data_IF_417204566108
#
_entry.id   IF_417204566108
#
_cell.length_a   1.000
_cell.length_b   1.000
_cell.length_c   1.000
_cell.angle_alpha   90.00
_cell.angle_beta   90.00
_cell.angle_gamma   90.00
#
_symmetry.space_group_name_H-M   'P 1'
#
loop_
_entity.id
_entity.type
_entity.pdbx_description
1 polymer ?
#
# COMPACT_ATOMS: atom_id res chain seq x y z
N UNK A 1 9.11 11.68 -2.96
CA UNK A 1 7.58 11.78 -3.04
C UNK A 1 6.79 11.29 -1.99
N UNK A 2 6.58 11.98 -0.52
CA UNK A 2 5.89 10.77 0.03
C UNK A 2 4.30 10.06 -0.29
N UNK A 3 4.35 9.23 0.05
CA UNK A 3 3.00 8.34 -0.08
C UNK A 3 1.74 9.21 0.88
N UNK A 4 0.23 8.65 0.03
CA UNK A 4 -0.79 8.61 0.93
C UNK A 4 -1.49 7.84 1.18
N UNK A 5 -2.29 7.90 2.45
CA UNK A 5 -3.30 7.28 2.64
C UNK A 5 -4.41 7.23 1.02
N UNK A 6 -5.00 6.08 0.31
CA UNK A 6 -5.91 6.32 -0.46
C UNK A 6 -7.50 6.59 0.59
N UNK A 7 -7.62 6.57 1.67
CA UNK A 7 -8.67 6.82 2.35
C UNK A 7 -8.39 8.25 3.39
N UNK A 8 -7.87 8.33 3.99
CA UNK A 8 -7.90 9.91 4.51
C UNK A 8 -6.24 10.75 4.03
N UNK A 9 -5.64 10.42 3.07
CA UNK A 9 -5.13 11.08 2.37
C UNK A 9 -3.71 11.82 3.35
N UNK A 10 -3.28 11.36 4.87
CA UNK A 10 -2.45 11.62 5.53
C UNK A 10 -1.31 10.63 4.85
N UNK A 11 -0.12 11.33 4.70
CA UNK A 11 1.23 10.64 4.88
C UNK A 11 1.50 9.62 5.20
N UNK A 12 2.28 8.77 4.18
CA UNK A 12 2.64 7.51 4.72
C UNK A 12 4.01 7.25 3.76
N UNK A 13 4.82 6.83 4.40
CA UNK A 13 6.14 6.04 4.22
C UNK A 13 6.25 5.84 2.97
N UNK A 14 6.87 6.16 2.22
CA UNK A 14 7.49 5.86 0.66
C UNK A 14 7.80 4.29 0.98
N UNK A 15 8.59 3.87 1.67
CA UNK A 15 8.73 2.67 1.67
C UNK A 15 7.61 1.50 2.15
N UNK A 16 6.95 2.12 2.74
CA UNK A 16 5.48 1.37 2.65
C UNK A 16 5.02 0.72 1.35
N UNK A 17 4.64 -0.97 1.59
CA UNK A 17 4.30 -1.70 0.57
C UNK A 17 2.58 -1.82 0.21
N UNK A 18 1.81 -0.47 0.99
CA UNK A 18 0.67 -0.29 0.96
C UNK A 18 0.14 1.25 0.85
N UNK A 19 -0.63 1.77 0.57
CA UNK A 19 -0.89 2.83 0.11
C UNK A 19 -2.50 3.07 1.47
N UNK A 20 -2.14 2.55 2.16
CA UNK A 20 -3.13 2.57 3.29
C UNK A 20 -2.37 2.59 4.87
N UNK A 21 -2.60 3.42 5.69
CA UNK A 21 -2.45 3.97 6.90
C UNK A 21 -2.42 3.38 7.92
N UNK A 22 -2.15 2.70 9.16
CA UNK A 22 -2.20 1.54 9.96
C UNK A 22 -3.86 1.88 10.52
N UNK A 23 -4.24 2.84 10.93
CA UNK A 23 -5.45 3.81 11.36
C UNK A 23 -6.82 2.85 10.40
N UNK A 24 -6.65 3.39 8.92
CA UNK A 24 -7.42 3.07 8.39
C UNK A 24 -7.94 1.22 7.85
N UNK A 25 -6.39 1.16 7.60
CA UNK A 25 -5.79 -0.14 7.10
C UNK A 25 -6.83 -1.18 8.70
N UNK A 26 -6.39 -0.66 9.66
CA UNK A 26 -7.51 -1.54 10.71
C UNK A 26 -8.44 -1.72 11.09
N UNK A 27 -8.92 -0.39 10.28
CA UNK A 27 -10.62 0.03 10.21
C UNK A 27 -11.31 -0.28 9.38
N UNK A 28 -10.63 -1.07 8.04
CA UNK A 28 -11.68 -1.47 7.20
C UNK A 28 -11.42 -2.72 7.19
N UNK A 29 -10.32 -3.48 7.59
CA UNK A 29 -10.02 -5.05 8.04
C UNK A 29 -9.87 -5.91 8.92
N UNK A 30 -9.48 -4.60 10.03
CA UNK A 30 -8.89 -5.02 11.34
C UNK A 30 -7.60 -5.41 11.43
N UNK A 31 -7.30 -5.74 12.78
CA UNK A 31 -5.81 -5.64 13.05
C UNK A 31 -5.08 -6.80 12.18
N UNK A 32 -5.67 -8.27 12.06
CA UNK A 32 -4.86 -9.43 11.65
C UNK A 32 -4.77 -9.73 10.58
N UNK A 33 -6.07 -9.30 9.99
CA UNK A 33 -6.51 -9.23 8.23
C UNK A 33 -5.25 -7.99 7.48
N UNK A 34 -5.40 -6.91 7.87
CA UNK A 34 -4.04 -5.92 7.95
C UNK A 34 -2.57 -6.44 7.79
N UNK A 35 -2.45 -6.85 9.26
CA UNK A 35 -1.24 -7.38 9.30
C UNK A 35 -0.51 -8.90 8.51
N UNK A 36 -2.03 -9.82 8.28
CA UNK A 36 -1.66 -10.39 6.95
C UNK A 36 -1.62 -9.75 5.39
N UNK A 37 -1.92 -8.70 5.48
CA UNK A 37 -2.23 -8.15 4.03
C UNK A 37 -0.63 -7.22 3.87
N UNK A 38 -0.16 -6.52 4.93
CA UNK A 38 1.33 -6.29 4.97
C UNK A 38 2.18 -7.45 4.77
N UNK A 39 1.86 -8.36 5.44
CA UNK A 39 3.22 -9.65 5.31
C UNK A 39 3.28 -9.88 3.90
N UNK A 40 1.82 -10.09 3.66
CA UNK A 40 2.00 -11.09 2.01
C UNK A 40 2.70 -10.02 1.07
N UNK A 41 2.50 -8.17 0.63
CA UNK A 41 3.05 -7.73 -0.04
C UNK A 41 4.16 -7.47 0.35
N UNK A 42 4.85 -7.53 1.93
CA UNK A 42 6.62 -7.51 2.12
C UNK A 42 7.00 -8.72 1.48
N UNK A 43 6.31 -9.37 1.59
CA UNK A 43 6.88 -11.17 1.13
C UNK A 43 7.04 -11.01 -0.64
N UNK A 44 6.37 -10.57 -0.67
CA UNK A 44 6.17 -10.43 -2.42
C UNK A 44 7.33 -9.59 -3.21
N UNK A 45 7.19 -8.20 -2.46
CA UNK A 45 8.40 -7.06 -2.64
C UNK A 45 9.65 -8.27 -2.61
N UNK A 46 10.17 -8.71 -1.55
CA UNK A 46 11.86 -9.34 -0.88
C UNK A 46 11.55 -10.33 -1.81
N UNK A 47 10.74 -11.11 -2.91
CA UNK A 47 10.42 -12.25 -3.83
C UNK A 47 10.95 -11.56 -5.17
N UNK A 48 10.74 -10.09 -5.37
CA UNK A 48 10.60 -9.30 -6.68
C UNK A 48 9.47 -9.87 -7.25
N UNK A 49 8.25 -9.92 -6.91
CA UNK A 49 7.20 -10.41 -7.48
C UNK A 49 5.86 -9.49 -6.86
N UNK A 50 6.35 -8.34 -6.66
CA UNK A 50 5.41 -7.24 -6.30
C UNK A 50 5.56 -6.20 -7.10
N UNK A 51 4.69 -6.62 -7.80
CA UNK A 51 4.01 -5.65 -9.36
C UNK A 51 2.61 -4.80 -9.02
N UNK A 52 2.88 -3.79 -8.51
CA UNK A 52 1.85 -2.97 -8.37
C UNK A 52 1.79 -2.07 -9.76
N UNK A 53 1.35 -2.27 -10.96
CA UNK A 53 1.07 -1.30 -11.90
C UNK A 53 0.74 -0.40 -11.82
N UNK A 54 1.75 0.72 -12.77
CA UNK A 54 1.42 2.15 -12.98
C UNK A 54 0.49 2.46 -13.26
N UNK A 55 -0.73 2.99 -12.37
CA UNK A 55 -1.67 3.98 -13.51
C UNK A 55 -1.29 5.54 -14.33
N UNK A 56 -0.27 5.41 -14.03
CA UNK A 56 0.10 6.53 -14.49
C UNK A 56 1.35 6.47 -16.30
N UNK A 57 1.43 4.58 -16.63
CA UNK A 57 2.10 4.35 -18.16
C UNK A 57 1.03 4.54 -18.65
N UNK A 58 0.18 5.31 -19.92
CA UNK A 58 -0.68 5.11 -20.45
C UNK A 58 -1.57 6.06 -20.92
N UNK A 59 -1.84 7.48 -20.32
CA UNK A 59 -2.58 8.02 -20.81
C UNK A 59 -2.24 9.36 -21.21
N UNK A 60 -2.35 9.13 -22.75
CA UNK A 60 -2.59 10.20 -23.81
C UNK A 60 -3.69 11.08 -23.79
N UNK A 61 -3.27 12.34 -23.19
CA UNK A 61 -3.57 13.69 -23.23
C UNK A 61 -3.70 13.75 -24.75
#
# INVERSE_FOLDING_TARGET
MAKRCVYCSKEIDTESVVDVCESCGEGVWGEKMFGAIKENMEGARKKGDLHQGSVTEGMPF
#
